data_IF_705992528694
#
_entry.id   IF_705992528694
#
_cell.length_a   1.000
_cell.length_b   1.000
_cell.length_c   1.000
_cell.angle_alpha   90.00
_cell.angle_beta   90.00
_cell.angle_gamma   90.00
#
_symmetry.space_group_name_H-M   'P 1'
#
loop_
_entity.id
_entity.type
_entity.pdbx_description
1 polymer ?
#
# COMPACT_ATOMS: atom_id res chain seq x y z
N UNK A 1 -5.01 5.49 22.05
CA UNK A 1 -4.44 5.97 20.71
C UNK A 1 -4.91 5.08 19.63
N UNK A 2 -5.26 5.85 18.94
CA UNK A 2 -5.99 5.22 18.11
C UNK A 2 -4.59 4.53 16.66
N UNK A 3 -5.13 3.38 16.58
CA UNK A 3 -3.77 2.64 15.92
C UNK A 3 -4.50 2.91 14.10
N UNK A 4 -3.82 4.14 13.83
CA UNK A 4 -4.43 4.45 12.02
C UNK A 4 -3.40 4.34 11.65
N UNK A 5 -3.41 3.24 10.54
CA UNK A 5 -2.86 2.37 9.59
C UNK A 5 -2.40 3.93 8.71
N UNK A 6 -1.03 4.26 8.60
CA UNK A 6 -1.21 5.12 7.59
C UNK A 6 -0.05 4.65 6.50
N UNK A 7 0.23 5.90 5.78
CA UNK A 7 1.29 4.87 4.37
C UNK A 7 2.45 4.61 5.01
N UNK A 8 2.88 5.02 5.78
CA UNK A 8 4.57 4.67 6.47
C UNK A 8 3.94 2.99 6.79
N UNK A 9 3.43 2.79 7.52
CA UNK A 9 2.95 1.23 7.35
C UNK A 9 3.08 0.45 6.22
N UNK A 10 2.27 0.81 5.59
CA UNK A 10 1.68 0.57 4.40
C UNK A 10 2.95 0.11 3.58
N UNK A 11 3.84 1.31 3.33
CA UNK A 11 5.00 0.98 2.82
C UNK A 11 6.21 0.02 3.40
N UNK A 12 6.20 -0.06 4.44
CA UNK A 12 7.05 -1.19 5.24
C UNK A 12 5.79 -2.50 4.73
N UNK A 13 4.86 -2.80 4.96
CA UNK A 13 4.27 -4.02 4.46
C UNK A 13 4.54 -4.54 3.43
N UNK A 14 4.40 -3.69 2.13
CA UNK A 14 4.84 -3.59 0.83
C UNK A 14 6.52 -3.85 0.40
N UNK A 15 7.21 -3.82 1.41
CA UNK A 15 8.49 -3.78 1.36
C UNK A 15 8.91 -5.30 1.60
N UNK A 16 8.51 -5.19 2.80
CA UNK A 16 8.48 -6.58 3.75
C UNK A 16 7.78 -8.29 2.50
N UNK A 17 7.05 -7.49 1.96
CA UNK A 17 6.52 -8.55 0.69
C UNK A 17 7.21 -8.73 -0.42
N UNK A 18 8.48 -7.64 -0.50
CA UNK A 18 9.10 -7.94 -1.75
C UNK A 18 8.52 -7.59 -3.09
N UNK A 19 7.58 -6.63 -2.92
CA UNK A 19 6.92 -5.95 -3.81
C UNK A 19 6.87 -4.47 -4.00
N UNK A 20 6.86 -4.37 -6.01
CA UNK A 20 7.42 -2.73 -6.30
C UNK A 20 6.22 -1.92 -6.02
N UNK A 21 6.53 -0.59 -6.10
CA UNK A 21 5.68 0.04 -5.71
C UNK A 21 3.91 0.37 -7.02
N UNK A 22 4.83 0.16 -8.00
CA UNK A 22 3.95 -0.07 -9.26
C UNK A 22 3.39 -1.29 -9.57
N UNK A 23 3.92 -2.26 -9.26
CA UNK A 23 3.41 -3.72 -8.86
C UNK A 23 1.40 -3.83 -7.93
N UNK A 24 2.16 -2.86 -7.20
CA UNK A 24 0.74 -2.86 -6.20
C UNK A 24 -0.07 -1.96 -6.66
N UNK A 25 0.47 -0.78 -6.94
CA UNK A 25 -0.54 0.86 -7.65
C UNK A 25 -1.78 0.17 -8.84
N UNK A 26 -0.71 -0.87 -9.90
CA UNK A 26 -1.26 -1.92 -10.86
C UNK A 26 -2.25 -1.98 -10.87
N UNK A 27 -1.97 -3.34 -10.12
CA UNK A 27 -3.28 -3.97 -9.23
C UNK A 27 -4.08 -3.50 -8.47
N UNK A 28 -4.05 -2.48 -7.69
CA UNK A 28 -5.71 -1.75 -6.91
C UNK A 28 -6.16 -0.49 -8.18
N UNK A 29 -5.27 -0.39 -8.85
CA UNK A 29 -5.83 0.61 -10.34
C UNK A 29 -5.45 1.74 -10.06
N UNK A 30 -4.15 2.17 -9.43
CA UNK A 30 -4.49 3.94 -9.34
C UNK A 30 -2.46 3.83 -9.73
N UNK A 31 -2.53 5.14 -9.95
CA UNK A 31 -1.49 5.44 -10.85
C UNK A 31 0.00 5.59 -9.42
N UNK A 32 0.93 4.96 -9.98
CA UNK A 32 2.23 4.52 -9.04
C UNK A 32 2.18 6.08 -8.12
N UNK A 33 2.61 7.16 -9.11
CA UNK A 33 2.96 8.55 -8.17
C UNK A 33 1.38 8.73 -6.68
N UNK A 34 0.29 8.41 -7.21
CA UNK A 34 -0.43 8.26 -5.77
C UNK A 34 -0.67 6.81 -4.96
N UNK A 35 -0.10 6.12 -5.08
CA UNK A 35 0.90 5.30 -4.16
C UNK A 35 1.84 5.82 -3.56
N UNK A 36 2.66 6.66 -4.14
CA UNK A 36 3.52 7.19 -3.46
C UNK A 36 3.45 8.06 -2.69
N UNK A 37 2.16 8.85 -2.93
CA UNK A 37 1.80 9.89 -1.84
C UNK A 37 1.54 9.18 -0.64
N UNK A 38 0.57 8.49 -1.05
CA UNK A 38 -0.04 7.62 0.48
C UNK A 38 1.19 7.13 1.17
N UNK A 39 2.00 6.67 0.61
CA UNK A 39 3.02 6.12 1.68
C UNK A 39 3.80 6.92 2.09
N UNK A 40 3.54 8.49 1.82
CA UNK A 40 4.63 9.22 1.95
C UNK A 40 3.37 10.07 3.39
N UNK A 41 2.40 10.31 3.13
CA UNK A 41 1.60 10.75 4.07
C UNK A 41 0.76 11.74 3.21
N UNK A 42 0.95 11.89 2.46
CA UNK A 42 0.88 13.60 1.63
C UNK A 42 -0.34 13.18 1.00
N UNK A 43 -1.07 11.91 1.35
CA UNK A 43 -2.20 11.37 0.87
C UNK A 43 -3.32 10.41 1.49
N UNK A 44 -4.02 10.90 2.23
CA UNK A 44 -5.09 9.81 2.69
C UNK A 44 -6.03 8.89 2.13
N UNK A 45 -6.12 7.46 1.71
CA UNK A 45 -6.43 6.64 1.06
C UNK A 45 -8.18 6.77 1.37
N UNK A 46 -9.06 6.23 0.99
CA UNK A 46 -10.26 6.35 1.62
C UNK A 46 -9.91 4.59 1.90
N UNK A 47 -11.35 4.46 2.84
CA UNK A 47 -11.07 3.41 3.58
C UNK A 47 -10.89 1.88 2.51
N UNK A 48 -11.99 1.99 1.98
CA UNK A 48 -12.20 1.33 0.55
C UNK A 48 -10.77 0.54 -0.10
N UNK A 49 -10.11 1.71 -0.75
CA UNK A 49 -8.99 1.93 -1.34
C UNK A 49 -8.18 1.10 -0.07
N UNK A 50 -7.68 1.91 1.07
CA UNK A 50 -7.23 1.25 2.16
C UNK A 50 -6.91 -0.27 2.23
N UNK A 51 -8.31 -0.91 2.09
CA UNK A 51 -8.24 -1.90 2.58
C UNK A 51 -7.86 -2.80 1.22
N UNK A 52 -8.07 -2.43 0.13
CA UNK A 52 -7.89 -3.32 -1.07
C UNK A 52 -6.64 -3.15 -1.69
N UNK A 53 -5.71 -2.22 -0.89
CA UNK A 53 -4.15 -2.25 -1.02
C UNK A 53 -3.63 -3.27 0.11
N UNK A 54 -4.07 -3.40 1.19
CA UNK A 54 -4.05 -4.93 2.19
C UNK A 54 -3.54 -5.83 1.70
N UNK A 55 -5.09 -6.13 1.00
CA UNK A 55 -5.61 -6.89 -0.14
C UNK A 55 -4.73 -7.72 -0.52
N UNK A 56 -3.80 -6.98 -1.68
CA UNK A 56 -2.98 -7.02 -2.97
C UNK A 56 -1.54 -7.05 -2.12
N UNK A 57 -1.25 -6.55 -1.16
CA UNK A 57 -0.04 -6.65 -0.59
C UNK A 57 0.01 -8.07 -0.02
N UNK A 58 -0.84 -8.35 0.44
CA UNK A 58 -1.27 -9.52 1.42
C UNK A 58 -1.10 -11.18 0.38
N UNK A 59 -1.73 -10.97 -0.70
CA UNK A 59 -2.33 -11.93 -1.53
C UNK A 59 -0.42 -12.02 -2.40
N UNK A 60 0.09 -10.53 -2.57
CA UNK A 60 1.17 -10.44 -3.51
C UNK A 60 2.14 -10.84 -2.88
N UNK A 61 2.15 -11.43 -1.46
CA UNK A 61 3.18 -11.88 -0.78
C UNK A 61 4.57 -12.69 -1.81
N UNK A 62 5.54 -12.28 -1.64
CA UNK A 62 6.76 -13.29 -2.28
C UNK A 62 7.55 -13.87 -0.91
N UNK A 63 8.32 -14.85 -1.81
CA UNK A 63 9.47 -15.51 -0.44
C UNK A 63 9.03 -15.76 0.51
N UNK A 64 8.37 -16.75 0.61
CA UNK A 64 8.34 -17.23 1.66
C UNK A 64 8.75 -17.95 2.52
#
# INVERSE_FOLDING_TARGET
MAAKVNGLGLKIMRLKSGLRQYEVAGKVGIPANRLSEIESGRREPSPELLERLFEVIKRGQRGN
#
